data_IF_750439149869
#
_entry.id   IF_750439149869
#
_cell.length_a   1.000
_cell.length_b   1.000
_cell.length_c   1.000
_cell.angle_alpha   90.00
_cell.angle_beta   90.00
_cell.angle_gamma   90.00
#
_symmetry.space_group_name_H-M   'P 1'
#
loop_
_entity.id
_entity.type
_entity.pdbx_description
1 polymer ?
#
# COMPACT_ATOMS: atom_id res chain seq x y z
N UNK A 1 -22.47 0.44 23.46
CA UNK A 1 -21.78 0.61 22.00
C UNK A 1 -20.25 1.54 21.58
N UNK A 2 -19.14 1.22 21.54
CA UNK A 2 -18.31 2.67 21.39
C UNK A 2 -18.72 3.26 19.67
N UNK A 3 -18.55 4.27 19.75
CA UNK A 3 -18.37 5.31 18.62
C UNK A 3 -17.10 4.87 17.88
N UNK A 4 -16.96 4.69 16.66
CA UNK A 4 -16.26 4.64 15.71
C UNK A 4 -16.00 6.19 14.83
N UNK A 5 -14.40 6.65 15.34
CA UNK A 5 -14.29 7.49 15.11
C UNK A 5 -13.31 7.92 13.92
N UNK A 6 -12.90 7.79 12.90
CA UNK A 6 -12.50 7.69 12.02
C UNK A 6 -11.07 8.67 11.55
N UNK A 7 -11.01 9.19 12.76
CA UNK A 7 -9.24 10.24 13.29
C UNK A 7 -8.71 9.57 13.63
N UNK A 8 -9.08 8.03 14.04
CA UNK A 8 -8.68 7.24 15.13
C UNK A 8 -8.06 6.18 14.26
N UNK A 9 -8.24 6.10 13.35
CA UNK A 9 -7.28 5.25 12.30
C UNK A 9 -6.02 5.04 12.43
N UNK A 10 -5.38 3.79 12.11
CA UNK A 10 -3.77 3.82 12.02
C UNK A 10 -3.29 2.74 11.68
N UNK A 11 -2.79 2.54 10.97
CA UNK A 11 -2.05 1.45 10.21
C UNK A 11 -0.44 0.98 10.58
N UNK A 12 -0.25 -0.46 10.50
CA UNK A 12 0.86 -0.62 11.04
C UNK A 12 1.45 -1.63 9.69
N UNK A 13 2.28 -2.00 9.53
CA UNK A 13 3.35 -2.54 7.96
C UNK A 13 4.15 -3.58 8.83
N UNK A 14 4.85 -4.98 8.55
CA UNK A 14 5.71 -5.31 8.31
C UNK A 14 6.20 -6.09 7.51
N UNK A 15 7.15 -6.24 7.52
CA UNK A 15 7.89 -7.51 6.59
C UNK A 15 7.67 -8.57 6.32
N UNK A 16 7.33 -9.34 5.43
CA UNK A 16 7.26 -11.01 6.29
C UNK A 16 8.42 -11.72 5.37
N UNK A 17 8.55 -12.14 5.62
CA UNK A 17 10.13 -13.66 5.64
C UNK A 17 9.33 -14.37 4.32
N UNK A 18 8.39 -14.63 4.45
CA UNK A 18 7.93 -15.81 3.38
C UNK A 18 6.44 -15.44 3.05
N UNK A 19 6.57 -15.54 2.27
CA UNK A 19 4.83 -14.71 1.66
C UNK A 19 3.13 -15.10 1.91
N UNK A 20 3.08 -14.09 3.05
CA UNK A 20 1.54 -14.75 3.33
C UNK A 20 1.80 -15.60 4.73
N UNK A 21 2.72 -15.67 5.32
CA UNK A 21 2.61 -15.54 6.25
C UNK A 21 2.67 -14.62 7.33
N UNK A 22 1.86 -14.62 8.15
CA UNK A 22 1.87 -13.08 9.07
C UNK A 22 2.84 -12.56 10.30
N UNK A 23 3.26 -11.68 9.80
CA UNK A 23 4.66 -10.88 10.69
C UNK A 23 3.80 -10.36 11.46
N UNK A 24 4.17 -9.75 13.06
CA UNK A 24 3.84 -8.78 13.84
C UNK A 24 4.47 -8.31 15.03
N UNK A 25 6.55 -8.76 14.36
CA UNK A 25 7.40 -7.98 15.11
C UNK A 25 7.77 -7.32 14.21
N UNK A 26 8.62 -5.65 14.58
CA UNK A 26 9.10 -4.66 13.81
C UNK A 26 7.98 -4.15 13.34
N UNK A 27 7.10 -3.84 13.56
CA UNK A 27 6.21 -2.50 12.88
C UNK A 27 6.29 -1.81 12.94
N UNK A 28 6.33 -1.13 11.37
CA UNK A 28 6.37 0.61 11.34
C UNK A 28 5.00 0.90 11.25
N UNK A 29 4.73 1.96 12.17
CA UNK A 29 3.22 2.86 11.92
C UNK A 29 3.17 3.82 10.88
N UNK A 30 2.19 3.97 10.30
CA UNK A 30 2.30 5.08 9.24
C UNK A 30 1.18 5.92 9.16
N UNK A 31 0.69 7.15 9.27
CA UNK A 31 -0.10 7.91 9.48
C UNK A 31 -1.06 7.47 7.76
N UNK A 32 -2.06 8.31 7.80
CA UNK A 32 -2.87 7.37 6.76
C UNK A 32 -3.70 8.65 6.11
N UNK A 33 -4.02 9.12 5.27
CA UNK A 33 -5.06 10.02 4.44
C UNK A 33 -6.21 9.10 4.20
N UNK A 34 -5.91 7.95 3.77
CA UNK A 34 -7.13 7.61 3.42
C UNK A 34 -6.53 6.00 3.47
N UNK A 35 -7.81 5.04 3.71
CA UNK A 35 -7.46 3.19 3.45
C UNK A 35 -9.00 2.57 3.11
N UNK A 36 -8.52 2.42 1.74
CA UNK A 36 -10.14 1.18 1.28
C UNK A 36 -9.48 -0.02 1.14
N UNK A 37 -8.36 -0.88 2.12
CA UNK A 37 -8.61 -1.80 1.93
C UNK A 37 -9.46 -3.37 2.66
N UNK A 38 -10.01 -3.94 1.77
CA UNK A 38 -11.13 -4.99 2.54
C UNK A 38 -11.27 -5.91 1.63
N UNK A 39 -11.55 -7.00 2.03
CA UNK A 39 -11.54 -8.39 1.25
C UNK A 39 -13.25 -8.58 0.55
N UNK A 40 -12.93 -9.33 -0.29
CA UNK A 40 -14.19 -9.63 -1.08
C UNK A 40 -14.25 -10.92 -0.92
N UNK A 41 -15.39 -11.42 -0.63
CA UNK A 41 -15.76 -12.93 -0.88
C UNK A 41 -17.19 -12.90 -2.21
N UNK A 42 -16.45 -13.45 -3.46
CA UNK A 42 -17.24 -13.75 -4.55
C UNK A 42 -18.64 -14.90 -4.41
N UNK A 43 -19.49 -15.00 -4.42
CA UNK A 43 -20.68 -16.08 -4.10
C UNK A 43 -21.27 -15.98 -5.91
N UNK A 44 -21.03 -17.23 -6.04
CA UNK A 44 -21.92 -17.68 -7.64
C UNK A 44 -22.63 -18.77 -7.00
N UNK A 45 -23.76 -18.19 -8.02
CA UNK A 45 -24.96 -19.26 -7.84
C UNK A 45 -25.39 -19.84 -9.07
N UNK A 46 -25.70 -21.05 -8.96
CA UNK A 46 -26.13 -22.02 -9.80
C UNK A 46 -27.84 -22.57 -9.66
N UNK A 47 -27.90 -22.31 -11.02
CA UNK A 47 -29.36 -22.52 -11.59
C UNK A 47 -29.46 -24.05 -12.58
N UNK A 48 -29.92 -24.97 -11.69
CA UNK A 48 -30.30 -26.49 -13.10
C UNK A 48 -31.35 -26.06 -13.50
N UNK A 49 -31.46 -26.93 -14.61
CA UNK A 49 -33.23 -27.16 -15.14
C UNK A 49 -33.67 -27.81 -14.48
N UNK A 50 -33.14 -29.34 -13.29
CA UNK A 50 -33.99 -30.09 -12.82
C UNK A 50 -34.03 -30.03 -11.24
N UNK A 51 -34.47 -28.62 -11.07
CA UNK A 51 -34.93 -27.60 -9.88
C UNK A 51 -36.57 -28.25 -9.53
N UNK A 52 -36.29 -29.46 -8.16
CA UNK A 52 -37.47 -29.57 -7.86
C UNK A 52 -37.92 -28.85 -7.38
N UNK A 53 -39.64 -28.15 -7.45
CA UNK A 53 -40.83 -27.64 -7.05
C UNK A 53 -39.96 -26.18 -6.68
N UNK A 54 -40.75 -25.06 -7.58
CA UNK A 54 -40.98 -23.99 -7.54
C UNK A 54 -40.14 -23.09 -8.07
N UNK A 55 -38.55 -23.09 -8.79
CA UNK A 55 -38.21 -22.49 -9.54
C UNK A 55 -36.78 -21.80 -8.57
N UNK A 56 -36.61 -22.25 -7.54
CA UNK A 56 -35.86 -21.64 -6.67
C UNK A 56 -34.41 -21.95 -6.99
N UNK A 57 -33.53 -21.48 -6.46
CA UNK A 57 -31.61 -21.60 -6.08
C UNK A 57 -31.43 -23.06 -5.47
N UNK A 58 -31.07 -24.07 -6.64
CA UNK A 58 -30.78 -25.57 -6.24
C UNK A 58 -29.52 -25.38 -5.74
N UNK A 59 -28.37 -24.05 -5.93
CA UNK A 59 -26.87 -24.37 -5.03
C UNK A 59 -26.25 -22.57 -4.68
N UNK A 60 -25.64 -22.68 -3.91
CA UNK A 60 -24.47 -21.28 -3.82
C UNK A 60 -23.85 -22.13 -3.26
N UNK A 61 -22.22 -21.40 -4.21
CA UNK A 61 -21.21 -21.86 -3.79
C UNK A 61 -20.14 -20.69 -3.70
N UNK A 62 -19.38 -20.36 -2.56
CA UNK A 62 -18.78 -19.16 -2.88
C UNK A 62 -17.35 -19.58 -3.66
N UNK A 63 -17.23 -18.52 -4.77
CA UNK A 63 -16.04 -18.42 -5.64
C UNK A 63 -15.02 -17.77 -4.91
N UNK A 64 -13.81 -17.09 -5.73
CA UNK A 64 -12.74 -16.53 -5.22
C UNK A 64 -13.00 -15.32 -4.53
N UNK A 65 -12.05 -15.39 -2.95
CA UNK A 65 -11.70 -14.58 -2.17
C UNK A 65 -10.57 -13.30 -2.27
N UNK A 66 -10.74 -12.48 -2.65
CA UNK A 66 -9.83 -11.25 -3.20
C UNK A 66 -9.77 -9.87 -1.64
N UNK A 67 -8.64 -9.64 -1.68
CA UNK A 67 -7.99 -8.68 -0.37
C UNK A 67 -6.73 -7.95 -1.30
N UNK A 68 -7.38 -6.96 -0.77
CA UNK A 68 -6.61 -5.82 -1.26
C UNK A 68 -7.43 -4.13 -1.01
N UNK A 69 -6.85 -2.69 -1.91
CA UNK A 69 -7.74 -1.59 -2.17
C UNK A 69 -6.15 -1.28 -2.12
N UNK A 70 -6.44 0.48 -1.72
CA UNK A 70 -5.44 1.41 -1.95
C UNK A 70 -5.37 1.66 -0.45
N UNK A 71 -3.70 2.67 -0.34
CA UNK A 71 -3.33 3.36 0.98
C UNK A 71 -3.19 4.63 0.54
N UNK A 72 -4.00 5.62 0.75
CA UNK A 72 -3.13 7.03 0.77
C UNK A 72 -2.78 7.42 2.14
N UNK A 73 -1.09 8.17 1.86
CA UNK A 73 -0.21 8.50 2.78
C UNK A 73 0.61 9.69 2.59
N UNK A 74 0.79 10.93 3.78
CA UNK A 74 1.66 11.69 3.59
C UNK A 74 2.74 10.80 3.73
N UNK A 75 3.73 11.10 3.19
CA UNK A 75 5.26 10.69 3.16
C UNK A 75 5.54 11.30 4.56
N UNK A 76 6.81 10.09 5.33
CA UNK A 76 7.27 10.26 6.27
C UNK A 76 8.80 9.97 6.27
N UNK A 77 9.60 11.10 7.12
CA UNK A 77 10.68 10.53 6.94
C UNK A 77 11.08 8.73 7.58
N UNK A 78 10.44 8.80 8.88
CA UNK A 78 9.95 7.63 9.58
C UNK A 78 9.22 6.90 8.80
N UNK A 79 9.24 5.41 8.76
CA UNK A 79 7.76 4.76 8.32
C UNK A 79 7.43 4.61 6.77
N UNK A 80 7.23 5.81 6.12
CA UNK A 80 6.89 5.47 4.68
C UNK A 80 7.97 4.68 3.62
N UNK A 81 9.13 4.40 4.18
CA UNK A 81 9.93 3.86 3.48
C UNK A 81 9.83 2.23 3.58
N UNK A 82 9.24 1.44 4.51
CA UNK A 82 8.56 0.18 4.16
C UNK A 82 7.55 -0.41 2.76
N UNK A 83 6.81 1.17 2.99
CA UNK A 83 5.99 1.02 1.37
C UNK A 83 6.29 1.59 0.32
N UNK A 84 7.52 2.04 0.38
CA UNK A 84 8.62 2.28 -0.46
C UNK A 84 9.86 1.43 -1.31
N UNK A 85 9.69 1.09 -0.05
CA UNK A 85 10.75 -0.82 -0.72
C UNK A 85 10.19 -1.82 -1.48
N UNK A 86 8.48 -1.87 -0.69
CA UNK A 86 7.53 -2.93 -0.89
C UNK A 86 7.39 -2.52 -2.64
N UNK A 87 7.18 -1.42 -3.22
CA UNK A 87 7.11 -1.12 -4.28
C UNK A 87 7.87 -1.28 -4.76
N UNK A 88 9.28 -0.81 -4.74
CA UNK A 88 10.34 -1.00 -5.75
C UNK A 88 11.13 -2.47 -5.56
N UNK A 89 11.48 -2.93 -4.46
CA UNK A 89 11.39 -4.32 -4.61
C UNK A 89 12.88 -4.10 -3.38
N UNK A 90 14.16 -3.40 -3.39
CA UNK A 90 15.21 -3.25 -2.67
C UNK A 90 15.78 -1.93 -1.95
N UNK A 91 16.23 -1.98 -0.85
CA UNK A 91 16.82 -0.69 -0.25
C UNK A 91 18.02 -1.16 0.75
N UNK A 92 18.66 -0.14 0.24
CA UNK A 92 19.82 0.25 1.04
C UNK A 92 20.28 1.21 2.06
N UNK A 93 20.66 0.86 3.30
CA UNK A 93 20.62 2.03 3.90
C UNK A 93 22.08 1.94 4.52
N UNK A 94 22.65 3.13 4.38
CA UNK A 94 24.17 3.71 4.56
C UNK A 94 24.00 4.88 5.99
N UNK A 95 25.02 4.52 6.79
CA UNK A 95 24.94 4.89 8.06
C UNK A 95 25.52 6.90 7.38
N UNK A 96 25.06 8.27 7.27
CA UNK A 96 25.51 9.17 7.15
C UNK A 96 25.69 9.97 8.32
N UNK A 97 26.21 9.53 9.07
CA UNK A 97 27.24 10.64 10.01
C UNK A 97 26.11 9.96 11.57
N UNK A 98 25.24 10.77 11.80
CA UNK A 98 24.29 10.81 12.63
C UNK A 98 22.68 10.74 12.33
N UNK A 99 22.55 10.85 10.62
CA UNK A 99 21.20 10.28 10.12
C UNK A 99 21.60 9.09 8.87
N UNK A 100 20.69 8.21 8.37
CA UNK A 100 20.73 7.21 7.83
C UNK A 100 20.10 7.68 6.18
N UNK A 101 20.83 7.67 4.99
CA UNK A 101 20.72 7.71 3.77
C UNK A 101 20.23 6.17 3.66
N UNK A 102 18.48 6.38 2.69
CA UNK A 102 18.10 4.88 1.93
C UNK A 102 17.34 5.28 0.66
N UNK A 103 18.80 3.90 -0.03
CA UNK A 103 18.17 4.22 -1.70
C UNK A 103 17.48 2.77 -1.85
N UNK A 104 16.58 3.09 -2.25
CA UNK A 104 15.12 2.34 -3.19
C UNK A 104 15.77 2.13 -4.32
N UNK A 105 15.73 0.56 -4.92
CA UNK A 105 15.94 0.09 -6.33
C UNK A 105 15.12 -1.00 -6.71
N UNK A 106 14.86 -0.75 -8.01
CA UNK A 106 14.17 -1.62 -8.27
C UNK A 106 14.51 -2.97 -8.49
N UNK A 107 13.75 -4.26 -7.77
CA UNK A 107 14.42 -5.66 -8.10
C UNK A 107 13.19 -5.87 -8.56
N UNK A 108 13.35 -7.33 -9.31
CA UNK A 108 12.57 -8.42 -9.55
C UNK A 108 11.48 -9.10 -9.04
N UNK A 109 12.13 -9.40 -7.88
CA UNK A 109 11.04 -9.89 -6.57
C UNK A 109 10.65 -8.41 -5.64
N UNK A 110 9.06 -8.96 -5.48
CA UNK A 110 8.56 -7.76 -4.22
C UNK A 110 8.49 -8.13 -3.00
N UNK A 111 9.05 -7.27 -2.30
CA UNK A 111 8.33 -7.89 -0.38
C UNK A 111 7.51 -7.96 -0.83
N UNK A 112 6.90 -8.98 0.45
CA UNK A 112 5.32 -8.66 0.81
C UNK A 112 5.84 -8.33 2.02
N UNK A 113 4.21 -8.16 2.81
CA UNK A 113 4.24 -7.63 4.24
C UNK A 113 2.89 -7.83 4.83
N UNK A 114 3.22 -7.74 6.02
CA UNK A 114 1.66 -8.02 7.05
C UNK A 114 1.16 -6.05 7.45
N UNK A 115 -0.01 -6.20 6.77
CA UNK A 115 -0.62 -4.90 7.10
C UNK A 115 -1.92 -5.16 8.53
N UNK A 116 -1.20 -4.33 9.54
CA UNK A 116 -2.65 -4.03 10.10
C UNK A 116 -3.22 -2.58 10.22
N UNK A 117 -4.69 -2.70 9.90
CA UNK A 117 -5.40 -1.89 9.65
C UNK A 117 -6.14 -1.39 11.10
N UNK A 118 -6.50 -1.13 12.05
CA UNK A 118 -7.03 -0.84 12.95
C UNK A 118 -8.06 0.62 12.75
N UNK A 119 -9.79 0.54 12.66
CA UNK A 119 -10.51 1.60 12.42
C UNK A 119 -10.81 2.06 13.34
N UNK A 120 -10.34 2.29 14.36
CA UNK A 120 -10.47 3.11 16.02
C UNK A 120 -10.32 2.43 17.36
N UNK A 121 -10.11 2.74 18.61
CA UNK A 121 -9.34 2.39 19.46
C UNK A 121 -10.56 1.33 20.35
N UNK A 122 -11.86 1.60 20.18
CA UNK A 122 -12.90 1.18 21.29
C UNK A 122 -13.44 0.11 21.02
N UNK A 123 -13.60 -0.79 20.10
CA UNK A 123 -14.51 -2.04 19.01
C UNK A 123 -13.61 -3.06 19.51
N UNK A 124 -14.10 -4.33 19.83
CA UNK A 124 -13.77 -5.59 19.68
C UNK A 124 -13.88 -5.87 18.01
N UNK A 125 -12.62 -6.16 17.40
CA UNK A 125 -13.15 -6.58 15.83
C UNK A 125 -12.42 -5.15 14.97
N UNK A 126 -12.23 -4.30 15.40
CA UNK A 126 -11.75 -2.93 14.95
C UNK A 126 -10.85 -3.45 13.80
N UNK A 127 -9.81 -4.17 14.07
CA UNK A 127 -8.62 -4.27 13.88
C UNK A 127 -8.55 -5.59 12.20
N UNK A 128 -8.24 -5.43 11.40
CA UNK A 128 -8.36 -6.02 10.40
C UNK A 128 -6.75 -6.38 9.88
N UNK A 129 -6.44 -7.69 9.82
CA UNK A 129 -4.72 -7.58 9.28
C UNK A 129 -5.10 -8.39 7.89
N UNK A 130 -4.28 -7.75 7.38
CA UNK A 130 -3.93 -8.48 5.45
C UNK A 130 -2.45 -9.37 5.83
N UNK A 131 -2.97 -10.30 4.82
CA UNK A 131 -1.12 -11.48 4.59
C UNK A 131 -1.04 -11.25 3.31
N UNK A 132 0.42 -11.27 3.13
CA UNK A 132 0.92 -11.82 1.97
C UNK A 132 0.71 -9.87 1.10
N UNK A 133 0.14 -9.31 1.58
CA UNK A 133 0.50 -7.85 0.94
C UNK A 133 1.52 -7.55 -0.26
N UNK A 134 1.09 -7.34 -1.45
CA UNK A 134 2.33 -6.68 -1.90
C UNK A 134 1.99 -5.30 -3.12
N UNK A 135 2.35 -4.50 -3.25
CA UNK A 135 2.51 -3.31 -4.04
C UNK A 135 2.41 -3.77 -5.55
N UNK A 136 0.90 -2.94 -5.88
CA UNK A 136 0.77 -3.38 -7.58
C UNK A 136 1.33 -1.94 -8.62
N UNK A 137 0.50 -1.16 -7.57
CA UNK A 137 1.10 0.70 -8.04
C UNK A 137 1.39 1.04 -6.90
N UNK A 138 2.34 2.41 -6.84
CA UNK A 138 2.20 3.16 -6.24
C UNK A 138 2.22 4.75 -7.04
N UNK A 139 1.91 6.08 -6.95
CA UNK A 139 1.69 7.25 -7.06
C UNK A 139 2.11 8.45 -5.99
N UNK A 140 3.56 8.94 -6.35
CA UNK A 140 3.37 9.88 -5.55
C UNK A 140 3.58 11.16 -6.20
N UNK A 141 3.38 12.64 -5.30
CA UNK A 141 2.65 13.50 -6.09
C UNK A 141 3.40 14.72 -5.15
N UNK A 142 3.70 15.70 -5.11
CA UNK A 142 4.01 17.08 -4.77
C UNK A 142 3.78 18.55 -5.49
N UNK A 143 3.13 19.06 -4.75
CA UNK A 143 3.26 20.58 -5.42
C UNK A 143 3.71 21.55 -4.29
N UNK A 144 4.26 22.35 -5.15
CA UNK A 144 4.45 23.75 -4.62
C UNK A 144 3.57 24.42 -3.44
N UNK A 145 3.92 24.56 -2.21
CA UNK A 145 3.17 25.19 -1.20
C UNK A 145 2.30 24.00 -0.51
N UNK A 146 2.16 22.18 -0.90
CA UNK A 146 1.64 21.21 -0.59
C UNK A 146 2.71 20.20 0.29
N UNK A 147 2.10 19.21 0.69
CA UNK A 147 2.56 18.21 1.78
C UNK A 147 3.10 17.32 0.25
N UNK A 148 3.99 15.93 0.48
CA UNK A 148 4.75 15.23 -0.50
C UNK A 148 3.55 13.66 -0.16
N UNK A 149 2.58 13.62 -1.08
CA UNK A 149 1.65 12.12 -0.78
C UNK A 149 1.75 11.06 -1.85
N UNK A 150 1.52 9.92 -1.08
CA UNK A 150 1.93 8.57 -2.17
C UNK A 150 0.05 8.12 -1.83
N UNK A 151 0.00 7.55 -3.15
CA UNK A 151 -0.89 6.51 -3.14
C UNK A 151 -0.32 5.20 -3.37
N UNK A 152 -0.45 3.99 -2.77
CA UNK A 152 -0.39 2.47 -3.05
C UNK A 152 -1.41 1.74 -3.43
N UNK A 153 -1.54 1.32 -4.55
CA UNK A 153 -2.59 0.35 -4.81
C UNK A 153 -1.72 -1.49 -3.95
N UNK A 154 -2.43 -2.24 -3.66
CA UNK A 154 -2.11 -3.34 -2.86
C UNK A 154 -3.39 -4.64 -3.35
N UNK A 155 -2.27 -5.60 -3.31
CA UNK A 155 -3.13 -6.78 -3.10
C UNK A 155 -2.84 -7.86 -2.20
N UNK A 156 -3.12 -8.63 -1.73
CA UNK A 156 -2.96 -9.57 -0.65
C UNK A 156 -3.58 -10.92 -0.69
N UNK A 157 -2.85 -11.68 -0.40
CA UNK A 157 -3.61 -12.73 0.16
C UNK A 157 -4.56 -13.11 -0.04
N UNK A 158 -5.13 -12.76 1.81
CA UNK A 158 -6.15 -12.96 2.63
C UNK A 158 -6.23 -11.68 3.46
N UNK A 159 -7.03 -11.83 4.70
CA UNK A 159 -7.63 -10.86 5.90
C UNK A 159 -7.92 -11.63 6.63
N UNK A 160 -7.82 -11.56 7.76
CA UNK A 160 -8.48 -11.80 9.24
C UNK A 160 -9.00 -10.92 10.31
N UNK A 161 -10.12 -10.45 10.87
CA UNK A 161 -10.24 -9.79 11.86
C UNK A 161 -9.67 -10.09 13.34
N UNK A 162 -8.65 -9.20 13.88
CA UNK A 162 -8.07 -9.42 15.88
C UNK A 162 -9.03 -8.43 16.47
N UNK A 163 -8.75 -9.43 17.25
CA UNK A 163 -9.63 -8.98 18.89
C UNK A 163 -8.68 -8.11 19.41
N UNK A 164 -7.59 -7.77 19.08
CA UNK A 164 -6.23 -7.25 20.14
C UNK A 164 -6.28 -6.11 19.16
N UNK A 165 -6.39 -4.94 20.36
CA UNK A 165 -6.34 -3.68 19.84
C UNK A 165 -4.34 -3.48 19.68
N UNK A 166 -4.13 -2.62 18.53
CA UNK A 166 -2.86 -2.26 18.44
C UNK A 166 -2.81 -0.93 19.50
N UNK A 167 -1.54 -0.64 20.08
CA UNK A 167 -1.23 0.42 20.30
C UNK A 167 -0.41 1.37 19.32
N UNK A 168 -0.53 2.85 19.72
CA UNK A 168 0.12 3.76 18.32
C UNK A 168 1.08 3.85 18.86
N UNK A 169 1.93 4.15 17.97
CA UNK A 169 3.56 4.62 18.81
C UNK A 169 4.48 5.23 17.73
N UNK A 170 3.58 6.41 16.92
CA UNK A 170 4.46 7.19 16.40
C UNK A 170 5.59 7.36 16.92
N UNK A 171 6.76 7.36 15.49
CA UNK A 171 7.98 7.78 16.27
C UNK A 171 8.40 9.35 16.73
N UNK A 172 8.69 9.76 17.94
CA UNK A 172 9.31 11.13 18.41
C UNK A 172 9.77 11.82 17.07
N UNK A 173 9.58 13.29 16.54
CA UNK A 173 10.02 13.94 15.30
C UNK A 173 9.45 13.42 14.38
N UNK A 174 8.42 12.52 14.35
CA UNK A 174 8.55 12.32 12.67
C UNK A 174 7.62 13.31 12.35
N UNK A 175 8.41 13.47 10.81
CA UNK A 175 7.77 14.76 10.10
C UNK A 175 7.66 14.41 8.88
N UNK A 176 6.09 14.90 8.30
CA UNK A 176 5.89 14.94 6.92
C UNK A 176 6.62 15.66 5.87
N UNK A 177 7.10 15.06 5.24
CA UNK A 177 7.96 15.94 3.82
C UNK A 177 7.29 16.92 3.04
N UNK A 178 7.77 18.30 2.98
CA UNK A 178 7.28 19.25 2.15
C UNK A 178 7.80 19.74 1.17
N UNK A 179 6.97 20.63 0.28
CA UNK A 179 7.64 21.17 -0.79
C UNK A 179 9.03 21.68 -0.81
N UNK A 180 9.05 22.12 0.40
CA UNK A 180 10.55 22.80 0.59
C UNK A 180 11.60 21.80 1.31
N UNK A 181 11.48 20.56 1.42
CA UNK A 181 12.52 19.93 1.62
C UNK A 181 12.66 18.65 0.24
N UNK A 182 11.75 19.27 -0.84
CA UNK A 182 12.38 17.83 -2.53
C UNK A 182 13.05 18.89 -2.38
N UNK A 183 14.43 17.82 -3.01
CA UNK A 183 14.78 18.28 -4.43
C UNK A 183 14.55 17.24 -5.40
N UNK A 184 14.19 17.86 -6.44
CA UNK A 184 14.17 17.04 -7.81
C UNK A 184 15.02 17.52 -8.51
N UNK A 185 16.05 16.22 -8.95
CA UNK A 185 17.39 16.60 -9.52
C UNK A 185 17.07 15.37 -11.60
N UNK A 186 17.30 15.99 -11.98
CA UNK A 186 17.14 15.33 -13.47
C UNK A 186 18.50 15.27 -14.25
N UNK A 187 19.28 14.11 -14.94
CA UNK A 187 19.95 14.18 -15.68
C UNK A 187 21.78 14.71 -15.12
N UNK A 188 21.49 14.41 -13.92
CA UNK A 188 22.45 15.11 -12.60
C UNK A 188 23.18 16.49 -12.85
N UNK A 189 22.30 17.17 -13.67
CA UNK A 189 22.40 19.13 -13.77
C UNK A 189 21.43 19.78 -13.51
N UNK A 190 20.20 19.31 -14.06
CA UNK A 190 18.66 20.20 -13.52
C UNK A 190 18.35 19.66 -12.23
N UNK A 191 18.28 20.93 -11.21
CA UNK A 191 17.75 21.03 -10.51
C UNK A 191 16.41 21.76 -10.32
N UNK A 192 15.76 21.29 -9.01
CA UNK A 192 14.07 22.09 -8.72
C UNK A 192 14.52 23.47 -9.04
N UNK A 193 15.68 24.23 -8.54
CA UNK A 193 15.89 25.54 -8.03
C UNK A 193 16.14 25.98 -9.75
N UNK A 194 16.74 25.11 -11.19
CA UNK A 194 16.92 25.34 -12.09
C UNK A 194 15.86 25.43 -13.31
N UNK A 195 14.75 24.72 -13.27
CA UNK A 195 13.61 24.59 -13.46
C UNK A 195 11.94 24.95 -13.31
N UNK A 196 12.40 25.55 -12.09
CA UNK A 196 11.20 26.42 -11.63
C UNK A 196 10.08 25.78 -11.01
N UNK A 197 10.34 24.30 -10.91
CA UNK A 197 8.95 23.45 -10.58
C UNK A 197 8.14 23.79 -9.86
N UNK A 198 6.71 23.80 -10.12
CA UNK A 198 5.30 23.56 -9.97
C UNK A 198 4.86 22.68 -9.27
N UNK A 199 5.06 21.35 -9.71
CA UNK A 199 4.74 20.35 -9.56
C UNK A 199 5.56 18.75 -9.69
N UNK A 200 5.59 17.58 -9.44
CA UNK A 200 5.69 16.50 -9.87
C UNK A 200 4.54 15.73 -9.62
N UNK A 201 4.47 14.10 -10.50
CA UNK A 201 4.08 12.94 -10.13
C UNK A 201 4.65 11.92 -10.83
N UNK A 202 4.76 10.92 -9.93
CA UNK A 202 5.98 9.92 -10.18
C UNK A 202 5.01 8.59 -10.24
N UNK A 203 4.22 8.01 -11.46
CA UNK A 203 3.99 6.71 -11.13
C UNK A 203 4.60 5.47 -11.60
N UNK A 204 4.68 4.31 -10.58
CA UNK A 204 5.00 3.16 -11.14
C UNK A 204 3.98 2.11 -10.74
N UNK A 205 3.92 1.47 -11.95
CA UNK A 205 3.13 0.05 -12.14
C UNK A 205 3.94 -1.18 -12.61
N UNK A 206 3.58 -2.04 -11.15
CA UNK A 206 4.70 -3.25 -10.91
C UNK A 206 3.74 -4.55 -11.78
N UNK A 207 2.70 -4.03 -13.07
CA UNK A 207 2.16 -5.22 -13.47
C UNK A 207 1.80 -6.37 -12.46
N UNK A 208 1.91 -6.36 -11.48
CA UNK A 208 1.45 -7.48 -10.30
C UNK A 208 -0.11 -8.16 -10.85
N UNK A 209 -0.18 -9.69 -10.88
CA UNK A 209 -1.58 -9.98 -11.63
C UNK A 209 -1.55 -11.13 -10.43
N UNK A 210 -3.07 -11.27 -9.68
CA UNK A 210 -3.87 -12.22 -9.06
C UNK A 210 -3.50 -13.54 -10.16
N UNK A 211 -3.32 -14.46 -9.48
CA UNK A 211 -3.23 -15.96 -9.68
C UNK A 211 -4.19 -16.95 -8.83
N UNK A 212 -5.16 -17.18 -9.76
CA UNK A 212 -6.29 -18.12 -9.15
C UNK A 212 -5.80 -19.19 -9.59
N UNK A 213 -6.03 -20.38 -8.54
CA UNK A 213 -5.81 -21.81 -8.62
C UNK A 213 -6.81 -22.97 -8.37
N UNK A 214 -6.70 -23.75 -9.30
CA UNK A 214 -7.86 -24.97 -8.43
C UNK A 214 -7.47 -25.39 -7.22
N UNK A 215 -8.55 -25.83 -6.05
CA UNK A 215 -8.31 -26.20 -5.36
C UNK A 215 -7.97 -25.02 -3.88
N UNK A 216 -7.81 -24.05 -4.13
CA UNK A 216 -7.42 -22.59 -2.98
C UNK A 216 -8.69 -21.72 -3.39
N UNK A 217 -9.85 -21.03 -2.37
CA UNK A 217 -10.53 -19.86 -2.80
C UNK A 217 -9.24 -18.78 -2.74
N UNK A 218 -8.22 -18.64 -2.27
CA UNK A 218 -6.84 -17.06 -1.89
C UNK A 218 -6.30 -17.28 -3.39
N UNK A 219 -5.68 -15.93 -3.90
CA UNK A 219 -4.67 -15.92 -4.84
C UNK A 219 -3.55 -16.90 -4.09
N UNK A 220 -2.69 -17.28 -5.10
CA UNK A 220 -1.37 -17.95 -4.52
C UNK A 220 -0.64 -16.50 -5.12
N UNK A 221 0.97 -17.02 -4.94
CA UNK A 221 1.45 -15.41 -4.81
C UNK A 221 1.70 -14.49 -5.89
N UNK A 222 1.43 -13.21 -6.01
CA UNK A 222 1.14 -12.62 -7.22
C UNK A 222 2.73 -12.09 -7.76
N UNK A 223 2.77 -12.34 -8.81
CA UNK A 223 3.89 -12.04 -9.84
C UNK A 223 4.02 -11.08 -10.95
N UNK A 224 4.89 -10.44 -11.36
CA UNK A 224 5.09 -9.77 -12.26
C UNK A 224 4.64 -10.33 -13.45
N UNK A 225 3.85 -9.97 -14.58
CA UNK A 225 2.89 -10.36 -15.53
C UNK A 225 3.27 -9.77 -16.87
N UNK A 226 3.82 -8.25 -16.87
CA UNK A 226 4.39 -7.74 -17.68
C UNK A 226 5.92 -6.56 -17.38
N UNK A 227 5.87 -6.42 -18.16
CA UNK A 227 7.10 -4.61 -18.05
C UNK A 227 6.59 -3.92 -17.11
N UNK A 228 7.43 -3.69 -15.91
CA UNK A 228 7.14 -2.38 -15.40
C UNK A 228 6.75 -1.22 -15.65
N UNK A 229 6.18 -0.59 -15.50
CA UNK A 229 5.78 1.12 -16.21
C UNK A 229 6.33 1.85 -15.07
N UNK A 230 7.10 2.92 -15.55
CA UNK A 230 7.53 4.36 -14.65
C UNK A 230 7.12 5.28 -15.76
N UNK A 231 6.10 6.21 -15.12
CA UNK A 231 5.52 7.60 -15.65
C UNK A 231 6.12 8.46 -14.57
N UNK A 232 6.45 9.69 -15.40
CA UNK A 232 7.32 10.91 -14.16
C UNK A 232 6.31 12.16 -15.38
N UNK A 233 5.25 12.89 -14.57
CA UNK A 233 4.85 14.23 -15.03
C UNK A 233 5.96 15.44 -14.31
N UNK A 234 5.73 16.31 -14.44
CA UNK A 234 6.69 17.74 -14.09
C UNK A 234 6.17 18.92 -14.74
N UNK A 235 5.45 19.87 -14.11
CA UNK A 235 5.17 21.16 -14.47
C UNK A 235 6.29 22.16 -13.67
N UNK A 236 6.87 22.86 -14.99
CA UNK A 236 7.25 24.42 -14.54
C UNK A 236 7.47 25.38 -15.43
N UNK A 237 7.60 26.38 -14.30
CA UNK A 237 7.15 27.96 -14.97
C UNK A 237 8.36 28.24 -15.82
N UNK A 238 7.90 28.28 -17.16
CA UNK A 238 8.47 28.73 -18.23
C UNK A 238 8.33 30.38 -17.77
N UNK A 239 9.40 31.28 -17.24
CA UNK A 239 8.93 32.22 -17.47
C UNK A 239 9.36 33.07 -18.85
N UNK A 240 8.02 33.58 -19.95
CA UNK A 240 8.76 34.03 -20.62
C UNK A 240 9.88 35.28 -20.38
N UNK A 241 10.86 35.62 -21.13
CA UNK A 241 11.75 36.62 -20.93
C UNK A 241 11.34 37.60 -21.92
#
# INVERSE_FOLDING_TARGET
MGTLYGFNAFLKISEEVTWGIAVTSNQSEIRLNSCSLQTAQERNRKTNLSVPTSGMLASVYDGFRTAGGSLDIPIQYNGSGQLIKMALGAATTTSAGAEYLHEYTPAFDLPSGTIQFQRGTNLTDSMEQFTGAKVSSMSMSCEAGGEMTASFDIIAKDSAARTTNMTSTFPAGDSVLHFESGNLVMGGSLTTASMELRSFELTLDNKLERKNILGSKLTAEPLISDVREVTMSVTSLTSEI
#
